data_IF_167120479169
#
_entry.id   IF_167120479169
#
_cell.length_a   1.000
_cell.length_b   1.000
_cell.length_c   1.000
_cell.angle_alpha   90.00
_cell.angle_beta   90.00
_cell.angle_gamma   90.00
#
_symmetry.space_group_name_H-M   'P 1'
#
loop_
_entity.id
_entity.type
_entity.pdbx_description
1 polymer ?
#
# COMPACT_ATOMS: atom_id res chain seq x y z
N UNK A 1 -2.78 60.34 34.72
CA UNK A 1 -3.15 59.80 33.23
C UNK A 1 -3.61 58.61 33.13
N UNK A 2 -4.90 58.41 32.77
CA UNK A 2 -5.56 56.83 33.06
C UNK A 2 -4.98 56.42 30.87
N UNK A 3 -4.18 55.11 31.39
CA UNK A 3 -4.07 54.49 30.22
C UNK A 3 -5.32 53.58 29.89
N UNK A 4 -6.15 53.88 28.15
CA UNK A 4 -7.01 53.00 28.14
C UNK A 4 -6.95 51.74 27.66
N UNK A 5 -8.55 50.98 27.64
CA UNK A 5 -8.05 49.55 27.85
C UNK A 5 -8.01 48.93 26.28
N UNK A 6 -7.45 47.86 26.30
CA UNK A 6 -6.51 47.21 24.82
C UNK A 6 -8.06 46.40 24.49
N UNK A 7 -8.75 47.14 23.90
CA UNK A 7 -10.04 45.88 23.00
C UNK A 7 -9.74 44.87 22.71
N UNK A 8 -10.01 43.78 23.10
CA UNK A 8 -9.55 41.96 22.90
C UNK A 8 -10.44 42.00 21.37
N UNK A 9 -9.90 42.38 20.48
CA UNK A 9 -10.49 42.17 19.04
C UNK A 9 -10.36 39.92 19.01
N UNK A 10 -11.55 40.23 19.08
CA UNK A 10 -12.26 39.06 19.03
C UNK A 10 -12.11 38.21 17.65
N UNK A 11 -10.93 37.48 17.56
CA UNK A 11 -10.52 36.43 16.21
C UNK A 11 -11.60 35.40 16.17
N UNK A 12 -12.27 35.52 15.10
CA UNK A 12 -13.32 34.37 15.04
C UNK A 12 -11.68 33.75 14.56
N UNK A 13 -12.01 32.26 14.76
CA UNK A 13 -11.12 31.29 14.64
C UNK A 13 -11.30 31.03 12.81
N UNK A 14 -10.43 30.74 12.41
CA UNK A 14 -9.86 30.57 10.78
C UNK A 14 -10.78 28.66 10.62
N UNK A 15 -11.27 27.93 11.81
CA UNK A 15 -11.45 26.59 11.53
C UNK A 15 -12.86 26.57 10.84
N UNK A 16 -13.65 26.95 10.55
CA UNK A 16 -14.79 27.06 9.29
C UNK A 16 -14.46 26.61 7.94
N UNK A 17 -13.66 27.30 7.76
CA UNK A 17 -13.17 27.44 6.21
C UNK A 17 -12.15 26.34 6.28
N UNK A 18 -11.00 25.78 7.06
CA UNK A 18 -10.70 24.88 7.08
C UNK A 18 -11.66 23.57 7.41
N UNK A 19 -12.23 23.57 7.72
CA UNK A 19 -13.14 22.29 8.00
C UNK A 19 -14.01 22.35 6.65
N UNK A 20 -14.40 23.29 5.61
CA UNK A 20 -15.38 23.00 4.38
C UNK A 20 -14.17 22.59 3.33
N UNK A 21 -13.11 23.00 3.50
CA UNK A 21 -11.61 22.70 2.69
C UNK A 21 -11.59 21.37 2.87
N UNK A 22 -11.24 20.47 4.20
CA UNK A 22 -11.00 19.51 4.36
C UNK A 22 -12.40 18.19 3.90
N UNK A 23 -13.31 18.37 4.06
CA UNK A 23 -14.71 17.65 3.64
C UNK A 23 -14.16 17.57 2.29
N UNK A 24 -14.43 18.81 1.45
CA UNK A 24 -14.02 18.60 0.11
C UNK A 24 -12.99 17.86 -0.75
N UNK A 25 -11.98 18.32 0.12
CA UNK A 25 -10.93 17.36 -0.17
C UNK A 25 -10.95 15.51 0.20
N UNK A 26 -11.50 15.24 1.42
CA UNK A 26 -11.45 14.32 1.61
C UNK A 26 -12.88 13.11 0.50
N UNK A 27 -13.77 14.20 0.15
CA UNK A 27 -15.00 13.92 -0.97
C UNK A 27 -14.23 13.79 -2.28
N UNK A 28 -13.22 14.30 -2.68
CA UNK A 28 -12.60 14.00 -3.76
C UNK A 28 -11.42 13.01 -3.85
N UNK A 29 -10.88 12.58 -2.88
CA UNK A 29 -10.27 11.33 -2.65
C UNK A 29 -11.17 10.06 -2.59
N UNK A 30 -12.13 10.01 -1.86
CA UNK A 30 -12.92 9.01 -1.72
C UNK A 30 -13.81 8.86 -2.71
N UNK A 31 -14.11 9.98 -3.20
CA UNK A 31 -14.48 10.25 -4.88
C UNK A 31 -13.86 9.27 -5.97
N UNK A 32 -12.30 9.70 -6.02
CA UNK A 32 -11.71 9.07 -6.57
C UNK A 32 -11.72 7.54 -6.26
N UNK A 33 -11.47 7.11 -4.72
CA UNK A 33 -11.32 6.01 -4.47
C UNK A 33 -12.88 5.08 -4.88
N UNK A 34 -13.77 6.09 -4.83
CA UNK A 34 -14.76 5.59 -5.51
C UNK A 34 -15.80 5.33 -6.50
N UNK A 35 -14.70 5.98 -7.70
CA UNK A 35 -14.63 5.40 -8.53
C UNK A 35 -13.79 4.62 -9.12
N UNK A 36 -12.59 4.59 -8.54
CA UNK A 36 -11.85 3.27 -8.84
C UNK A 36 -12.31 1.71 -8.54
N UNK A 37 -13.24 1.78 -6.97
CA UNK A 37 -14.10 0.95 -6.93
C UNK A 37 -15.21 0.77 -7.69
N UNK A 38 -15.87 1.45 -8.24
CA UNK A 38 -16.92 1.72 -9.21
C UNK A 38 -16.61 1.36 -10.67
N UNK A 39 -15.31 1.40 -10.95
CA UNK A 39 -15.25 1.02 -12.12
C UNK A 39 -14.55 -1.00 -12.26
N UNK A 40 -14.02 -1.33 -10.66
CA UNK A 40 -13.44 -2.84 -10.28
C UNK A 40 -15.26 -3.32 -9.98
N UNK A 41 -16.47 -2.52 -10.10
CA UNK A 41 -17.42 -3.41 -10.09
C UNK A 41 -17.62 -3.40 -11.35
N UNK A 42 -18.68 -5.27 -11.09
CA UNK A 42 -19.09 -6.09 -12.50
C UNK A 42 -19.72 -4.98 -13.80
N UNK A 43 -18.27 -4.61 -14.27
CA UNK A 43 -19.20 -3.83 -15.59
C UNK A 43 -19.00 -4.72 -16.61
N UNK A 44 -20.51 -4.69 -17.35
CA UNK A 44 -20.36 -5.41 -18.65
C UNK A 44 -20.09 -4.64 -19.81
N UNK A 45 -20.22 -3.63 -19.58
CA UNK A 45 -19.15 -2.02 -20.40
C UNK A 45 -17.48 -2.29 -20.94
N UNK A 46 -16.76 -2.53 -19.54
CA UNK A 46 -15.09 -2.69 -20.19
C UNK A 46 -14.45 -3.88 -19.48
N UNK A 47 -13.64 -4.49 -20.52
CA UNK A 47 -12.82 -5.45 -19.91
C UNK A 47 -12.22 -5.48 -18.82
N UNK A 48 -12.07 -6.20 -17.69
CA UNK A 48 -11.14 -6.58 -17.07
C UNK A 48 -9.62 -5.62 -16.76
N UNK A 49 -9.22 -5.82 -18.32
CA UNK A 49 -7.71 -5.00 -18.54
C UNK A 49 -7.93 -3.92 -18.38
N UNK A 50 -9.47 -3.19 -19.08
CA UNK A 50 -9.32 -2.12 -19.24
C UNK A 50 -9.63 -1.12 -18.08
N UNK A 51 -10.13 -1.95 -17.17
CA UNK A 51 -10.58 -1.35 -15.92
C UNK A 51 -9.16 -0.82 -15.23
N UNK A 52 -8.66 -1.79 -14.86
CA UNK A 52 -7.07 -1.91 -14.61
C UNK A 52 -6.21 -0.93 -14.97
N UNK A 53 -6.52 -0.99 -16.06
CA UNK A 53 -5.62 -0.11 -17.41
C UNK A 53 -6.57 1.33 -16.62
N UNK A 54 -7.52 1.45 -16.54
CA UNK A 54 -8.20 3.22 -15.85
C UNK A 54 -8.03 3.20 -14.71
N UNK A 55 -8.06 2.50 -13.77
CA UNK A 55 -7.43 2.69 -12.68
C UNK A 55 -5.75 3.19 -12.04
N UNK A 56 -4.80 2.43 -12.84
CA UNK A 56 -3.35 2.58 -13.19
C UNK A 56 -3.73 4.28 -13.79
N UNK A 57 -4.09 4.53 -14.66
CA UNK A 57 -4.25 5.91 -15.24
C UNK A 57 -4.40 6.93 -14.30
N UNK A 58 -5.53 6.66 -13.53
CA UNK A 58 -6.10 7.40 -12.72
C UNK A 58 -4.84 7.61 -11.74
N UNK A 59 -4.71 6.73 -11.28
CA UNK A 59 -3.40 6.46 -10.08
C UNK A 59 -1.97 7.24 -10.69
N UNK A 60 -1.76 7.53 -11.85
CA UNK A 60 -0.77 7.94 -12.63
C UNK A 60 -1.18 9.52 -12.69
N UNK A 61 -2.20 9.91 -12.96
CA UNK A 61 -2.54 11.42 -12.94
C UNK A 61 -2.55 12.24 -11.72
N UNK A 62 -3.49 11.28 -10.98
CA UNK A 62 -3.36 11.67 -9.21
C UNK A 62 -2.05 12.05 -8.50
N UNK A 63 -1.22 11.03 -8.99
CA UNK A 63 0.18 11.44 -8.42
C UNK A 63 1.04 12.44 -8.60
N UNK A 64 0.93 13.18 -10.00
CA UNK A 64 1.23 14.51 -9.91
C UNK A 64 0.36 15.54 -9.30
N UNK A 65 -0.67 15.37 -8.50
CA UNK A 65 -1.85 16.36 -8.24
C UNK A 65 -1.22 16.05 -6.79
N UNK A 66 -0.79 14.78 -6.31
CA UNK A 66 -0.30 14.23 -4.74
C UNK A 66 1.23 14.76 -4.69
N UNK A 67 1.65 14.84 -5.58
CA UNK A 67 3.36 15.12 -5.59
C UNK A 67 3.18 16.84 -5.62
N UNK A 68 2.26 17.56 -6.04
CA UNK A 68 1.97 18.97 -5.90
C UNK A 68 1.64 19.26 -4.56
N UNK A 69 1.51 18.24 -3.78
CA UNK A 69 0.02 18.29 -2.45
C UNK A 69 1.43 17.98 -1.52
N UNK A 70 2.11 17.83 -1.99
CA UNK A 70 3.57 16.76 -1.12
C UNK A 70 3.99 18.56 -0.30
N UNK A 71 4.39 19.43 -0.83
CA UNK A 71 4.75 21.01 -0.72
C UNK A 71 4.38 21.59 0.26
N UNK A 72 2.44 21.07 0.14
CA UNK A 72 1.74 22.35 1.37
C UNK A 72 1.44 21.58 3.19
N UNK A 73 2.55 21.87 4.15
CA UNK A 73 2.46 22.11 5.05
C UNK A 73 1.63 20.93 6.30
N UNK A 74 2.51 20.25 7.52
CA UNK A 74 2.59 20.06 8.16
C UNK A 74 1.49 19.19 8.66
N UNK A 75 0.16 20.07 8.74
CA UNK A 75 -0.96 19.65 9.35
C UNK A 75 -1.89 18.29 8.52
N UNK A 76 -1.38 18.26 7.75
CA UNK A 76 -2.54 17.39 6.81
C UNK A 76 -2.24 16.07 6.93
N UNK A 77 -3.48 14.61 6.99
CA UNK A 77 -3.30 13.48 7.27
C UNK A 77 -2.22 13.23 5.76
N UNK A 78 -0.63 12.37 5.74
CA UNK A 78 0.00 12.79 4.65
C UNK A 78 -0.81 10.82 3.89
N UNK A 79 -0.21 11.61 2.51
CA UNK A 79 -0.72 10.07 1.72
C UNK A 79 -0.33 8.78 2.28
N UNK A 80 0.01 8.88 2.56
CA UNK A 80 0.95 7.00 3.51
C UNK A 80 -0.30 6.74 4.37
N UNK A 81 -1.32 7.33 5.02
CA UNK A 81 -2.58 6.77 5.75
C UNK A 81 -3.67 5.85 5.31
N UNK A 82 -3.45 6.71 3.70
CA UNK A 82 -4.59 6.33 2.80
C UNK A 82 -4.12 4.94 1.99
N UNK A 83 -2.69 4.77 1.83
CA UNK A 83 -2.28 3.64 1.47
C UNK A 83 -2.64 2.29 1.56
N UNK A 84 -2.83 2.06 2.56
CA UNK A 84 -3.45 0.30 2.82
C UNK A 84 -5.15 0.42 2.31
N UNK A 85 -5.56 1.43 2.29
CA UNK A 85 -7.02 1.48 2.06
C UNK A 85 -7.39 1.20 0.29
N UNK A 86 -6.23 2.08 -0.42
CA UNK A 86 -6.16 2.21 -1.49
C UNK A 86 -5.59 0.14 -2.24
N UNK A 87 -4.72 -0.20 -1.40
CA UNK A 87 -4.24 -1.32 -2.03
C UNK A 87 -5.57 -2.59 -1.45
N UNK A 88 -5.90 -2.42 -0.18
CA UNK A 88 -7.09 -3.07 0.14
C UNK A 88 -8.08 -2.90 -0.72
N UNK A 89 -8.68 -1.97 -1.35
CA UNK A 89 -9.47 -1.38 -2.46
C UNK A 89 -9.25 -2.18 -3.75
N UNK A 90 -8.07 -2.28 -4.05
CA UNK A 90 -7.36 -3.38 -5.54
C UNK A 90 -7.70 -4.34 -5.37
N UNK A 91 -7.14 -4.71 -3.77
CA UNK A 91 -7.75 -6.58 -3.31
C UNK A 91 -9.41 -6.86 -3.55
N UNK A 92 -9.95 -5.76 -3.07
CA UNK A 92 -11.66 -6.20 -3.67
C UNK A 92 -12.14 -6.24 -4.75
N UNK A 93 -11.75 -5.27 -5.30
CA UNK A 93 -11.63 -5.00 -6.96
C UNK A 93 -11.29 -6.20 -7.31
N UNK A 94 -10.22 -6.80 -7.54
CA UNK A 94 -9.59 -8.39 -8.15
C UNK A 94 -10.73 -9.04 -7.51
N UNK A 95 -10.76 -9.34 -6.58
CA UNK A 95 -11.80 -10.46 -5.75
C UNK A 95 -12.83 -10.16 -6.48
N UNK A 96 -13.36 -9.44 -6.62
CA UNK A 96 -15.01 -9.44 -7.34
C UNK A 96 -15.24 -9.66 -8.73
N UNK A 97 -14.13 -9.98 -9.70
CA UNK A 97 -13.54 -10.76 -10.86
C UNK A 97 -13.13 -12.02 -10.80
N UNK A 98 -13.10 -12.59 -10.02
CA UNK A 98 -12.91 -14.07 -9.82
C UNK A 98 -14.16 -15.00 -10.07
N UNK A 99 -14.25 -15.84 -10.82
CA UNK A 99 -16.03 -16.58 -11.18
C UNK A 99 -16.02 -17.21 -9.89
N UNK A 100 -15.32 -17.96 -8.88
CA UNK A 100 -15.65 -19.37 -7.83
C UNK A 100 -16.12 -18.15 -7.09
N UNK A 101 -15.51 -16.41 -6.97
CA UNK A 101 -16.00 -16.02 -5.55
C UNK A 101 -17.51 -15.70 -5.51
N UNK A 102 -17.81 -16.85 -4.57
CA UNK A 102 -19.51 -16.37 -4.13
C UNK A 102 -19.65 -15.26 -3.53
N UNK A 103 -20.58 -14.51 -3.37
CA UNK A 103 -20.92 -13.00 -3.43
C UNK A 103 -21.27 -13.40 -1.63
N UNK A 104 -21.45 -14.09 -0.74
CA UNK A 104 -21.42 -13.85 0.70
C UNK A 104 -20.07 -13.84 0.64
N UNK A 105 -18.88 -14.54 0.41
CA UNK A 105 -17.70 -14.59 0.59
C UNK A 105 -17.03 -13.15 0.44
N UNK A 106 -17.58 -12.86 -0.64
CA UNK A 106 -16.81 -11.18 -1.21
C UNK A 106 -17.53 -10.30 -0.09
N UNK A 107 -18.57 -10.74 0.76
CA UNK A 107 -19.12 -9.16 1.29
C UNK A 107 -18.78 -9.75 2.37
N UNK A 108 -18.34 -10.75 3.00
CA UNK A 108 -17.61 -10.94 4.13
C UNK A 108 -16.03 -10.82 4.09
N UNK A 109 -15.23 -10.72 3.06
CA UNK A 109 -14.37 -10.01 3.21
C UNK A 109 -14.17 -8.17 2.71
N UNK A 110 -14.81 -8.04 2.19
CA UNK A 110 -15.55 -6.50 2.09
C UNK A 110 -15.64 -6.11 3.85
N UNK A 111 -16.47 -6.52 4.21
CA UNK A 111 -16.93 -6.16 5.72
C UNK A 111 -15.51 -6.28 6.36
N UNK A 112 -15.13 -7.08 6.65
CA UNK A 112 -13.64 -7.37 7.38
C UNK A 112 -11.97 -6.43 6.81
N UNK A 113 -12.08 -6.21 5.52
CA UNK A 113 -11.08 -4.95 4.94
C UNK A 113 -11.88 -3.65 5.38
N UNK A 114 -12.89 -3.38 5.30
CA UNK A 114 -13.47 -2.30 5.91
C UNK A 114 -13.33 -1.83 6.97
N UNK A 115 -13.55 -2.49 8.08
CA UNK A 115 -13.28 -3.16 9.31
C UNK A 115 -11.50 -2.73 9.42
N UNK A 116 -11.00 -3.73 8.92
CA UNK A 116 -9.64 -3.27 9.45
C UNK A 116 -9.36 -1.62 8.51
N UNK A 117 -9.78 -1.20 7.70
CA UNK A 117 -9.46 0.22 7.28
C UNK A 117 -10.02 1.38 8.38
N UNK A 118 -10.94 0.77 9.18
CA UNK A 118 -11.41 2.06 10.24
C UNK A 118 -10.58 1.60 11.45
N UNK A 119 -9.93 0.15 11.60
CA UNK A 119 -9.04 0.26 12.70
C UNK A 119 -7.52 0.96 12.29
N UNK A 120 -7.01 0.84 11.32
CA UNK A 120 -5.96 1.45 10.68
C UNK A 120 -6.13 3.04 10.29
N UNK A 121 -7.03 3.64 10.47
CA UNK A 121 -7.24 5.06 10.19
C UNK A 121 -7.50 5.72 11.65
N UNK A 122 -8.25 4.68 12.63
CA UNK A 122 -7.95 4.97 14.08
C UNK A 122 -6.41 4.84 14.60
N UNK A 123 -5.73 4.05 14.62
CA UNK A 123 -4.47 3.52 14.79
C UNK A 123 -3.69 4.89 14.30
N UNK A 124 -3.92 5.49 13.57
CA UNK A 124 -3.13 6.57 12.80
C UNK A 124 -3.30 7.98 13.21
N UNK A 125 -4.70 8.04 13.31
CA UNK A 125 -5.30 8.85 14.01
C UNK A 125 -4.49 9.05 15.31
N UNK A 126 -4.97 7.63 16.20
CA UNK A 126 -4.17 8.20 18.06
C UNK A 126 -2.71 8.14 17.69
N UNK A 127 -2.05 8.05 16.69
CA UNK A 127 -0.34 8.24 16.47
C UNK A 127 0.21 9.87 16.15
N UNK A 128 -1.21 10.49 15.44
CA UNK A 128 -1.18 12.19 14.62
C UNK A 128 -0.92 12.59 15.91
N UNK A 129 -1.74 11.97 17.66
CA UNK A 129 -2.16 13.18 19.05
C UNK A 129 -0.55 12.00 19.85
N UNK A 130 0.33 11.57 19.35
CA UNK A 130 1.04 11.13 20.42
C UNK A 130 0.85 10.18 21.38
N UNK A 131 -0.27 9.24 21.17
CA UNK A 131 -0.92 8.01 21.81
C UNK A 131 -0.68 6.86 21.84
N UNK A 132 0.20 6.84 20.83
CA UNK A 132 0.23 5.43 20.21
C UNK A 132 1.20 4.47 21.29
N UNK A 133 0.83 3.17 20.94
CA UNK A 133 1.03 2.17 21.70
C UNK A 133 1.84 1.03 21.21
N UNK A 134 2.96 0.27 21.37
CA UNK A 134 3.72 -0.69 20.98
C UNK A 134 2.61 -2.06 20.41
N UNK A 135 1.81 -2.32 20.83
CA UNK A 135 0.67 -2.68 19.86
C UNK A 135 0.08 -2.21 19.12
N UNK A 136 -0.04 -0.88 18.73
CA UNK A 136 -1.05 -0.38 17.20
C UNK A 136 0.01 -0.49 16.40
N UNK A 137 1.51 -0.35 16.44
CA UNK A 137 2.34 -0.64 15.24
C UNK A 137 2.40 -2.18 14.90
N UNK A 138 2.26 -3.29 15.70
CA UNK A 138 2.36 -4.10 15.17
C UNK A 138 0.82 -4.52 14.38
N UNK A 139 -0.13 -3.56 14.74
CA UNK A 139 -1.53 -4.19 14.48
C UNK A 139 -1.35 -3.69 12.90
N UNK A 140 -1.39 -2.27 12.99
CA UNK A 140 -0.87 -1.84 11.97
C UNK A 140 0.01 -2.12 10.70
N UNK A 141 0.85 -2.74 10.79
CA UNK A 141 1.80 -3.53 10.30
C UNK A 141 1.33 -5.06 9.87
N UNK A 142 0.21 -5.69 10.47
CA UNK A 142 0.11 -7.23 10.31
C UNK A 142 -1.37 -6.61 9.61
N UNK A 143 -2.02 -5.08 8.99
CA UNK A 143 -3.07 -4.99 8.32
C UNK A 143 -2.32 -4.65 7.02
N UNK A 144 -1.17 -4.12 6.74
CA UNK A 144 -0.64 -3.49 6.24
C UNK A 144 0.02 -5.35 4.86
N UNK A 145 0.52 -6.19 5.90
CA UNK A 145 0.96 -7.25 5.39
C UNK A 145 -0.18 -8.42 4.67
N UNK A 146 -1.44 -8.27 5.23
CA UNK A 146 -2.31 -8.50 4.71
C UNK A 146 -3.12 -7.97 2.78
N UNK A 147 -3.17 -6.86 3.45
CA UNK A 147 -3.44 -6.21 2.25
C UNK A 147 -2.34 -6.13 1.00
N UNK A 148 -1.37 -6.41 1.31
CA UNK A 148 -0.45 -6.40 0.30
C UNK A 148 -0.33 -7.65 -0.06
N UNK A 149 -0.65 -8.63 0.75
CA UNK A 149 -0.62 -10.23 0.04
C UNK A 149 -1.45 -10.36 -0.62
N UNK A 150 -2.80 -10.01 0.05
CA UNK A 150 -4.02 -9.78 -1.09
C UNK A 150 -3.83 -9.20 -2.66
N UNK A 151 -3.43 -8.12 -2.34
CA UNK A 151 -3.21 -7.02 -3.64
C UNK A 151 -2.11 -8.12 -4.66
N UNK A 152 -1.01 -8.68 -4.00
CA UNK A 152 0.10 -9.45 -4.98
C UNK A 152 -0.91 -10.63 -5.42
N UNK A 153 -1.46 -11.45 -4.60
CA UNK A 153 -2.39 -12.76 -4.81
C UNK A 153 -3.39 -12.25 -6.25
N UNK A 154 -4.37 -11.11 -6.05
CA UNK A 154 -4.97 -10.16 -7.43
C UNK A 154 -3.87 -10.36 -8.48
N UNK A 155 -3.20 -9.37 -8.45
CA UNK A 155 -2.54 -9.29 -9.49
C UNK A 155 -1.52 -10.43 -10.07
N UNK A 156 -1.47 -11.31 -9.69
CA UNK A 156 -0.87 -12.71 -10.17
C UNK A 156 -1.87 -13.29 -10.38
N UNK A 157 -3.18 -13.51 -9.73
CA UNK A 157 -4.25 -14.58 -10.56
C UNK A 157 -4.44 -13.42 -11.50
N UNK A 158 -4.80 -12.44 -11.74
CA UNK A 158 -5.31 -12.21 -12.90
C UNK A 158 -4.40 -11.94 -14.02
N UNK A 159 -4.67 -12.63 -15.11
CA UNK A 159 -3.94 -12.66 -16.19
C UNK A 159 -3.71 -11.68 -17.12
N UNK A 160 -2.80 -11.01 -16.31
CA UNK A 160 -3.05 -9.62 -17.22
C UNK A 160 -1.79 -9.50 -18.32
N UNK A 161 -1.59 -8.90 -19.32
CA UNK A 161 -0.61 -8.85 -19.81
C UNK A 161 0.98 -9.03 -19.14
N UNK A 162 1.98 -9.33 -19.24
CA UNK A 162 3.47 -9.32 -18.46
C UNK A 162 3.79 -7.95 -17.85
N UNK A 163 3.59 -6.91 -18.59
CA UNK A 163 3.59 -5.08 -18.66
C UNK A 163 3.12 -4.64 -17.82
N UNK A 164 1.25 -5.11 -17.75
CA UNK A 164 0.81 -4.43 -16.57
C UNK A 164 0.61 -4.91 -15.45
N UNK A 165 1.17 -6.12 -15.53
CA UNK A 165 1.48 -7.08 -14.33
C UNK A 165 2.45 -6.43 -13.54
N UNK A 166 3.57 -6.64 -13.96
CA UNK A 166 4.87 -6.32 -13.44
C UNK A 166 4.90 -4.52 -12.77
N UNK A 167 3.86 -3.53 -13.59
CA UNK A 167 3.60 -2.51 -13.40
C UNK A 167 2.66 -2.50 -11.67
N UNK A 168 1.82 -3.08 -11.73
CA UNK A 168 0.98 -3.49 -11.17
C UNK A 168 2.32 -3.73 -9.54
N UNK A 169 2.58 -4.69 -9.75
CA UNK A 169 3.57 -5.00 -8.77
C UNK A 169 4.35 -4.17 -8.31
N UNK A 170 5.07 -3.37 -8.88
CA UNK A 170 5.98 -2.61 -9.10
C UNK A 170 5.08 -1.28 -7.60
N UNK A 171 3.71 -0.90 -8.33
CA UNK A 171 3.33 0.32 -7.78
C UNK A 171 2.72 -0.65 -6.38
N UNK A 172 2.13 -1.36 -6.54
CA UNK A 172 1.83 -2.48 -4.86
C UNK A 172 3.08 -2.35 -3.82
N UNK A 173 4.12 -2.72 -4.48
CA UNK A 173 5.83 -2.69 -3.45
C UNK A 173 6.07 -1.08 -3.06
N UNK A 174 5.99 -0.57 -4.24
CA UNK A 174 6.15 0.76 -4.15
C UNK A 174 5.47 1.70 -2.78
N UNK A 175 3.86 1.49 -3.14
CA UNK A 175 3.38 2.54 -2.27
C UNK A 175 3.21 1.71 -0.69
N UNK A 176 3.48 0.50 -0.51
CA UNK A 176 3.50 -0.68 0.52
C UNK A 176 5.06 0.12 1.53
N UNK A 177 6.07 -0.09 0.59
CA UNK A 177 7.13 0.44 1.59
C UNK A 177 7.70 1.68 1.77
N UNK A 178 6.95 2.78 0.59
CA UNK A 178 6.42 4.37 0.93
C UNK A 178 5.69 4.58 2.69
N UNK A 179 4.47 3.86 2.69
CA UNK A 179 4.15 3.82 3.90
C UNK A 179 4.89 3.44 4.93
N UNK A 180 5.56 2.52 5.17
CA UNK A 180 6.31 1.51 6.04
C UNK A 180 7.72 2.24 6.26
N UNK A 181 8.38 2.96 5.50
CA UNK A 181 9.01 4.19 6.09
C UNK A 181 8.41 5.13 6.61
N UNK A 182 7.67 5.75 6.14
CA UNK A 182 6.94 7.12 6.59
C UNK A 182 6.18 7.10 8.19
N UNK A 183 5.29 5.97 8.21
CA UNK A 183 4.36 5.43 9.24
C UNK A 183 5.39 5.04 10.51
N UNK A 184 5.62 3.41 10.13
CA UNK A 184 6.71 2.66 11.29
C UNK A 184 7.73 2.98 11.37
N UNK A 185 8.29 2.84 12.77
CA UNK A 185 9.29 3.50 13.52
C UNK A 185 9.72 4.89 13.06
N UNK A 186 10.77 5.01 13.10
CA UNK A 186 11.83 6.16 13.19
C UNK A 186 11.42 6.79 12.09
N UNK A 187 10.61 8.10 11.89
CA UNK A 187 10.28 8.49 10.68
C UNK A 187 11.70 8.97 9.69
N UNK A 188 11.35 8.51 8.55
CA UNK A 188 12.44 8.52 7.43
C UNK A 188 11.92 10.14 6.65
N UNK A 189 12.90 10.70 6.09
CA UNK A 189 12.69 11.82 5.26
C UNK A 189 11.85 11.20 3.97
N UNK A 190 10.83 12.13 3.52
CA UNK A 190 10.30 12.26 2.61
C UNK A 190 11.06 11.65 1.06
N UNK A 191 12.05 11.90 1.22
CA UNK A 191 12.47 12.06 -0.50
C UNK A 191 13.99 11.32 -0.19
N UNK A 192 13.80 10.38 1.03
CA UNK A 192 14.60 9.58 0.89
C UNK A 192 13.77 8.08 1.30
N UNK A 193 12.57 8.38 1.72
CA UNK A 193 11.73 7.33 1.76
C UNK A 193 11.07 6.64 0.47
N UNK A 194 11.03 8.15 -0.57
CA UNK A 194 10.96 7.88 -2.03
C UNK A 194 11.92 7.10 -2.56
N UNK A 195 13.13 7.27 -2.34
CA UNK A 195 14.22 6.71 -3.15
C UNK A 195 14.44 4.95 -2.04
N UNK A 196 14.18 4.99 -1.20
CA UNK A 196 14.35 3.32 -0.56
C UNK A 196 13.08 2.43 -1.20
N UNK A 197 11.72 3.36 -1.45
CA UNK A 197 10.39 2.76 -1.47
C UNK A 197 10.46 2.30 -3.43
N UNK A 198 11.22 3.12 -4.47
CA UNK A 198 11.69 3.09 -5.29
C UNK A 198 12.61 1.56 -5.52
N UNK A 199 13.87 1.64 -5.24
CA UNK A 199 14.54 0.28 -4.33
C UNK A 199 13.72 -1.08 -4.00
N UNK A 200 12.83 -0.88 -3.15
CA UNK A 200 12.23 -1.82 -2.78
C UNK A 200 11.31 -2.52 -4.11
N UNK A 201 10.53 -1.30 -4.65
CA UNK A 201 9.64 -1.53 -5.66
C UNK A 201 10.14 -2.49 -6.95
N UNK A 202 11.62 -2.03 -7.34
CA UNK A 202 12.28 -2.26 -8.33
C UNK A 202 12.77 -3.35 -8.05
N UNK A 203 13.49 -4.28 -6.93
CA UNK A 203 13.81 -5.48 -6.78
C UNK A 203 12.76 -6.47 -6.47
N UNK A 204 11.24 -5.82 -5.75
CA UNK A 204 10.17 -7.05 -6.46
C UNK A 204 9.73 -7.45 -6.95
N UNK A 205 9.84 -6.34 -8.03
CA UNK A 205 9.31 -6.13 -9.81
C UNK A 205 10.54 -7.12 -10.58
N UNK A 206 11.80 -7.03 -10.22
CA UNK A 206 13.06 -7.98 -11.03
C UNK A 206 12.47 -9.19 -10.47
N UNK A 207 12.28 -9.58 -9.00
CA UNK A 207 12.11 -11.42 -9.31
C UNK A 207 10.85 -11.62 -9.71
N UNK A 208 10.04 -11.03 -10.07
CA UNK A 208 8.56 -11.28 -10.84
C UNK A 208 8.69 -11.11 -11.89
N UNK A 209 9.28 -10.45 -12.53
CA UNK A 209 10.23 -10.64 -14.06
C UNK A 209 11.03 -11.89 -14.26
N UNK A 210 11.86 -12.25 -13.23
CA UNK A 210 12.53 -13.43 -13.47
C UNK A 210 11.94 -14.79 -13.38
N UNK A 211 10.57 -15.13 -12.52
CA UNK A 211 9.62 -15.95 -12.44
C UNK A 211 8.93 -15.67 -13.80
N UNK A 212 8.40 -14.98 -14.21
CA UNK A 212 7.87 -14.68 -15.90
C UNK A 212 8.89 -15.28 -16.94
N UNK A 213 10.18 -14.94 -16.88
CA UNK A 213 10.98 -15.13 -17.45
C UNK A 213 11.20 -16.68 -18.07
N UNK A 214 11.77 -17.43 -16.55
CA UNK A 214 11.47 -18.31 -16.40
C UNK A 214 10.57 -19.49 -16.53
N UNK A 215 9.22 -18.78 -16.50
CA UNK A 215 7.87 -20.11 -16.56
C UNK A 215 7.98 -21.15 -17.43
N UNK A 216 9.19 -21.31 -18.76
CA UNK A 216 9.15 -22.59 -18.98
C UNK A 216 10.24 -23.95 -17.90
N UNK A 217 11.03 -23.10 -17.06
CA UNK A 217 11.38 -24.03 -16.16
C UNK A 217 10.60 -23.90 -14.91
N UNK A 218 9.97 -23.07 -14.50
CA UNK A 218 9.16 -22.90 -13.19
C UNK A 218 7.59 -22.94 -13.34
N UNK A 219 7.49 -23.91 -12.30
CA UNK A 219 6.16 -24.24 -12.12
C UNK A 219 5.48 -23.30 -10.86
N UNK A 220 5.14 -22.57 -10.61
CA UNK A 220 4.72 -21.66 -9.79
C UNK A 220 3.01 -21.92 -10.14
N UNK A 221 2.25 -22.56 -8.64
CA UNK A 221 1.31 -21.51 -8.31
C UNK A 221 1.04 -20.19 -8.39
N UNK A 222 -0.17 -19.42 -8.35
CA UNK A 222 -0.70 -18.04 -7.63
C UNK A 222 -0.20 -17.62 -6.51
N UNK A 223 -0.54 -18.69 -5.52
CA UNK A 223 -0.38 -18.73 -4.38
C UNK A 223 0.90 -18.61 -3.91
N UNK A 224 1.68 -19.25 -4.46
CA UNK A 224 3.46 -19.41 -4.17
C UNK A 224 4.19 -18.33 -4.75
N UNK A 225 3.49 -17.83 -6.07
CA UNK A 225 4.30 -16.53 -6.24
C UNK A 225 3.66 -15.58 -5.67
N UNK A 226 2.77 -15.10 -5.13
CA UNK A 226 2.25 -14.16 -3.92
C UNK A 226 2.92 -14.33 -2.83
N UNK A 227 3.19 -15.16 -2.36
CA UNK A 227 3.92 -15.44 -0.99
C UNK A 227 5.75 -14.99 -1.55
N UNK A 228 6.27 -15.63 -2.86
CA UNK A 228 7.42 -14.67 -2.92
C UNK A 228 7.94 -13.51 -3.26
N UNK A 229 6.78 -12.89 -3.61
CA UNK A 229 6.96 -11.28 -3.71
C UNK A 229 6.93 -11.17 -2.00
N UNK A 230 5.88 -11.41 -1.74
CA UNK A 230 5.51 -10.79 -0.14
C UNK A 230 7.17 -10.93 0.70
N UNK A 231 7.57 -12.29 0.75
CA UNK A 231 8.91 -12.32 1.18
C UNK A 231 9.65 -11.39 1.07
N UNK A 232 9.86 -10.84 -0.61
CA UNK A 232 11.14 -10.17 -1.48
C UNK A 232 10.54 -9.15 -0.76
N UNK A 233 9.44 -8.47 -0.86
CA UNK A 233 8.80 -7.21 -0.11
C UNK A 233 9.81 -7.13 1.28
N UNK A 234 8.98 -8.04 1.95
CA UNK A 234 9.29 -7.94 3.27
C UNK A 234 10.51 -7.73 3.64
N UNK A 235 11.70 -8.93 3.30
CA UNK A 235 13.30 -8.66 3.19
C UNK A 235 13.54 -7.82 2.69
N UNK A 236 13.31 -7.45 1.80
CA UNK A 236 14.23 -5.82 1.18
C UNK A 236 13.89 -4.73 2.32
N UNK A 237 12.81 -4.61 2.41
CA UNK A 237 11.84 -3.46 2.91
C UNK A 237 12.75 -3.54 4.38
N UNK A 238 12.98 -4.29 5.23
CA UNK A 238 13.51 -5.07 6.21
C UNK A 238 14.58 -4.16 6.19
N UNK A 239 15.57 -4.68 5.69
CA UNK A 239 17.05 -4.53 5.12
C UNK A 239 17.41 -3.26 4.94
N UNK A 240 16.26 -2.29 4.02
CA UNK A 240 16.27 -0.81 3.70
C UNK A 240 16.39 -0.26 5.06
N UNK A 241 15.12 -0.78 6.04
CA UNK A 241 14.53 -0.07 6.95
C UNK A 241 16.19 -0.08 8.44
N UNK A 242 16.70 -1.67 8.70
CA UNK A 242 17.80 -1.76 9.61
C UNK A 242 18.60 -0.82 9.31
N UNK A 243 18.97 -0.67 7.90
CA UNK A 243 20.48 0.40 7.49
C UNK A 243 19.99 1.18 7.66
N UNK A 244 18.89 2.48 7.69
CA UNK A 244 18.45 3.52 7.60
C UNK A 244 18.33 3.94 9.55
N UNK A 245 18.12 2.67 9.95
CA UNK A 245 17.98 3.45 11.47
C UNK A 245 19.05 2.70 12.27
N UNK A 246 20.20 2.09 11.38
CA UNK A 246 21.36 1.84 12.20
C UNK A 246 21.01 0.49 13.39
N UNK A 247 19.87 -0.33 12.98
CA UNK A 247 19.51 -1.23 14.04
C UNK A 247 19.42 -2.69 13.56
N UNK A 248 20.94 -2.83 12.51
CA UNK A 248 21.15 -4.43 12.55
C UNK A 248 21.66 -5.11 14.04
N UNK A 249 21.18 -5.81 14.44
CA UNK A 249 21.21 -6.74 15.24
C UNK A 249 21.73 -8.18 14.46
N UNK A 250 22.15 -9.23 15.85
CA UNK A 250 21.87 -10.51 14.98
C UNK A 250 21.34 -11.00 14.90
N UNK A 251 20.14 -11.03 15.54
CA UNK A 251 18.78 -11.63 15.30
C UNK A 251 17.15 -11.14 14.09
N UNK A 252 17.79 -9.43 13.78
CA UNK A 252 17.47 -9.24 12.97
C UNK A 252 18.29 -10.15 11.16
N UNK A 253 19.52 -10.29 11.36
CA UNK A 253 20.38 -10.43 10.34
C UNK A 253 19.69 -12.54 9.83
N UNK A 254 19.33 -12.51 11.12
CA UNK A 254 19.06 -14.34 10.91
C UNK A 254 17.25 -14.40 10.38
N UNK A 255 16.70 -13.30 11.21
CA UNK A 255 15.52 -13.48 10.96
C UNK A 255 15.14 -13.43 9.29
N UNK A 256 15.50 -12.09 9.05
CA UNK A 256 16.13 -11.87 7.13
C UNK A 256 16.38 -12.87 6.34
N UNK A 257 17.62 -13.38 6.71
CA UNK A 257 17.98 -14.46 6.86
C UNK A 257 17.27 -15.63 6.12
N UNK A 258 16.36 -16.19 7.19
CA UNK A 258 15.70 -17.47 7.48
C UNK A 258 14.36 -17.30 5.96
N UNK A 259 13.90 -15.96 6.16
CA UNK A 259 12.96 -15.74 5.15
C UNK A 259 13.79 -15.66 3.47
N UNK A 260 14.63 -15.75 3.73
CA UNK A 260 15.27 -15.57 2.48
C UNK A 260 15.94 -16.84 2.13
N UNK A 261 15.80 -17.87 2.53
CA UNK A 261 16.24 -19.51 2.54
C UNK A 261 14.41 -19.74 2.20
N UNK A 262 13.80 -19.31 2.96
CA UNK A 262 12.45 -19.94 2.54
C UNK A 262 12.19 -19.21 0.65
N UNK A 263 12.42 -18.56 0.56
CA UNK A 263 12.28 -17.65 -0.57
C UNK A 263 13.39 -18.53 -1.86
N UNK A 264 14.21 -18.58 -1.06
CA UNK A 264 15.43 -19.23 -2.30
C UNK A 264 14.51 -20.92 -2.49
N UNK A 265 14.05 -21.57 -1.54
CA UNK A 265 13.74 -23.35 -1.00
C UNK A 265 12.37 -23.14 -1.73
N UNK A 266 11.39 -21.88 -2.25
CA UNK A 266 9.61 -21.78 -3.10
C UNK A 266 10.50 -21.91 -4.65
N UNK A 267 11.42 -20.82 -4.71
CA UNK A 267 12.03 -20.74 -5.99
C UNK A 267 12.61 -22.11 -6.95
N UNK A 268 13.68 -22.22 -5.98
CA UNK A 268 14.25 -23.98 -6.17
C UNK A 268 13.46 -25.18 -6.40
N UNK A 269 12.16 -25.61 -5.93
CA UNK A 269 11.29 -26.62 -5.48
C UNK A 269 10.61 -26.63 -6.63
N UNK A 270 10.23 -25.47 -7.01
CA UNK A 270 9.59 -24.58 -8.26
C UNK A 270 10.26 -25.06 -9.62
N UNK A 271 11.35 -25.05 -9.28
CA UNK A 271 12.46 -25.44 -10.68
C UNK A 271 12.40 -26.99 -11.30
N UNK A 272 12.01 -27.07 -12.71
CA UNK A 272 12.12 -28.21 -13.41
C UNK A 272 12.79 -28.32 -14.76
N UNK A 273 13.83 -28.51 -14.76
CA UNK A 273 14.52 -28.59 -16.06
C UNK A 273 14.17 -29.23 -16.87
N UNK A 274 13.58 -30.32 -16.37
CA UNK A 274 13.47 -31.58 -17.63
C UNK A 274 12.07 -31.53 -18.39
N UNK A 275 11.61 -30.52 -18.74
CA UNK A 275 9.91 -30.08 -19.57
C UNK A 275 10.30 -29.64 -21.14
#
# INVERSE_FOLDING_TARGET
MKLPPVLVEKVVPTDSAEKAERDRSFLIFAGIVLVAIALGFKSELLSPGQVWALALGMVVIAAPALLGYLRGTEEFPRIEHYIPVALGAITLAGLSLFPDVQLWKYIGLSVLFGAGFVIAGRLDYLRLRDQEKRGHIVLQELILVVVVFGAFLVVVTLHFNPILQLLWIFTISFLASYRSFRVNGAVIAPRRAFIFALFVGQVVTFLAWAITALQLYLIVYEGTFAVMLLFAWYINRGLVRHTVEDSFTRNVVLEYGAFAIVLIYLFVASYQPSR
#
